data_IF_347002991885
#
_entry.id   IF_347002991885
#
_cell.length_a   1.000
_cell.length_b   1.000
_cell.length_c   1.000
_cell.angle_alpha   90.00
_cell.angle_beta   90.00
_cell.angle_gamma   90.00
#
_symmetry.space_group_name_H-M   'P 1'
#
loop_
_entity.id
_entity.type
_entity.pdbx_description
1 polymer ?
#
# COMPACT_ATOMS: atom_id res chain seq x y z
N UNK A 1 25.03 12.25 -67.67
CA UNK A 1 23.77 11.72 -66.87
C UNK A 1 24.78 10.95 -65.57
N UNK A 2 24.31 11.86 -64.61
CA UNK A 2 24.92 11.26 -63.50
C UNK A 2 24.00 10.36 -62.84
N UNK A 3 24.39 8.85 -62.97
CA UNK A 3 24.13 8.05 -62.54
C UNK A 3 24.32 7.61 -60.88
N UNK A 4 23.54 7.81 -60.12
CA UNK A 4 23.35 8.03 -58.55
C UNK A 4 23.94 6.26 -58.06
N UNK A 5 24.87 6.31 -56.90
CA UNK A 5 25.03 4.51 -56.89
C UNK A 5 23.83 3.73 -56.06
N UNK A 6 23.39 3.26 -56.69
CA UNK A 6 22.18 2.30 -55.71
C UNK A 6 22.67 2.57 -54.37
N UNK A 7 24.07 2.06 -53.98
CA UNK A 7 24.42 1.97 -52.07
C UNK A 7 24.06 3.33 -51.80
N UNK A 8 23.70 4.56 -52.24
CA UNK A 8 23.60 5.61 -51.59
C UNK A 8 22.02 5.71 -51.35
N UNK A 9 21.30 5.25 -52.20
CA UNK A 9 19.91 4.67 -51.64
C UNK A 9 19.37 4.06 -50.46
N UNK A 10 20.13 3.16 -50.38
CA UNK A 10 19.83 2.12 -49.39
C UNK A 10 20.73 2.64 -47.92
N UNK A 11 21.65 3.42 -48.12
CA UNK A 11 22.57 3.94 -46.68
C UNK A 11 21.17 5.16 -46.42
N UNK A 12 20.67 6.12 -47.40
CA UNK A 12 19.62 6.94 -47.50
C UNK A 12 18.45 6.30 -46.58
N UNK A 13 17.78 4.80 -46.93
CA UNK A 13 16.74 4.54 -46.41
C UNK A 13 16.90 3.92 -45.02
N UNK A 14 18.24 3.17 -45.19
CA UNK A 14 18.46 2.65 -43.46
C UNK A 14 18.49 4.07 -42.28
N UNK A 15 19.17 5.15 -43.02
CA UNK A 15 19.89 6.20 -42.07
C UNK A 15 18.03 6.72 -41.76
N UNK A 16 17.13 7.11 -42.71
CA UNK A 16 15.94 7.11 -42.16
C UNK A 16 14.77 6.67 -41.63
N UNK A 17 15.28 5.33 -41.80
CA UNK A 17 14.99 3.93 -40.60
C UNK A 17 15.05 4.05 -39.40
N UNK A 18 16.62 3.94 -39.46
CA UNK A 18 17.24 4.42 -37.69
C UNK A 18 16.72 5.48 -37.34
N UNK A 19 16.61 6.72 -37.91
CA UNK A 19 16.10 7.85 -37.23
C UNK A 19 14.73 8.09 -37.23
N UNK A 20 13.62 7.32 -37.95
CA UNK A 20 12.26 6.86 -37.43
C UNK A 20 12.08 6.22 -36.34
N UNK A 21 12.97 4.99 -36.16
CA UNK A 21 13.03 4.45 -34.58
C UNK A 21 13.39 5.02 -33.67
N UNK A 22 14.16 5.83 -33.56
CA UNK A 22 14.29 6.77 -32.38
C UNK A 22 13.88 8.02 -32.10
N UNK A 23 12.64 7.77 -32.52
CA UNK A 23 11.18 9.18 -31.93
C UNK A 23 9.99 8.32 -31.15
N UNK A 24 10.63 7.18 -29.94
CA UNK A 24 9.68 7.00 -29.41
C UNK A 24 9.50 7.04 -27.83
N UNK A 25 10.44 7.55 -27.37
CA UNK A 25 11.02 8.36 -26.04
C UNK A 25 10.20 9.20 -25.95
N UNK A 26 9.48 9.41 -25.68
CA UNK A 26 8.55 10.93 -24.99
C UNK A 26 9.18 11.40 -23.89
N UNK A 27 9.40 12.02 -23.60
CA UNK A 27 10.00 12.94 -22.20
C UNK A 27 9.19 13.10 -21.34
N UNK A 28 9.05 12.03 -20.79
CA UNK A 28 7.88 12.27 -19.42
C UNK A 28 8.84 12.22 -18.39
N UNK A 29 8.17 13.39 -17.77
CA UNK A 29 8.72 13.47 -16.32
C UNK A 29 7.59 13.12 -15.44
N UNK A 30 7.87 12.63 -14.90
CA UNK A 30 6.80 12.16 -13.33
C UNK A 30 6.99 12.93 -11.69
N UNK A 31 6.47 14.21 -11.59
CA UNK A 31 6.27 14.51 -10.28
C UNK A 31 5.28 14.10 -9.45
N UNK A 32 5.37 13.83 -8.07
CA UNK A 32 4.33 14.18 -7.17
C UNK A 32 4.22 15.47 -5.88
N UNK A 33 3.29 15.91 -5.90
CA UNK A 33 3.54 16.45 -4.85
C UNK A 33 2.67 15.83 -3.93
N UNK A 34 3.42 15.92 -2.56
CA UNK A 34 3.30 15.61 -1.28
C UNK A 34 2.84 16.36 -0.53
N UNK A 35 1.91 16.38 0.30
CA UNK A 35 1.78 16.77 1.90
C UNK A 35 1.64 15.89 2.85
N UNK A 36 2.25 15.83 3.86
CA UNK A 36 2.56 14.66 5.17
C UNK A 36 1.79 15.08 6.35
N UNK A 37 0.31 14.87 6.55
CA UNK A 37 -0.20 15.22 7.76
C UNK A 37 -0.03 15.55 8.96
N UNK A 38 0.80 14.45 9.43
CA UNK A 38 1.74 14.48 10.51
C UNK A 38 3.10 15.00 11.03
N UNK A 39 3.78 15.21 9.42
CA UNK A 39 4.91 16.01 9.93
C UNK A 39 4.49 17.90 9.04
N UNK A 40 3.61 17.78 8.03
CA UNK A 40 3.09 18.91 7.71
C UNK A 40 4.30 19.31 6.50
N UNK A 41 5.10 18.63 6.12
CA UNK A 41 6.17 18.14 4.77
C UNK A 41 5.61 18.13 3.81
N UNK A 42 6.07 19.59 3.13
CA UNK A 42 5.58 19.52 2.13
C UNK A 42 6.65 19.95 0.45
N UNK A 43 6.29 19.14 -0.52
CA UNK A 43 7.35 18.95 -1.74
C UNK A 43 6.49 18.35 -2.91
N UNK A 44 7.49 19.02 -3.76
CA UNK A 44 6.74 18.68 -5.31
C UNK A 44 7.84 17.75 -5.65
N UNK A 45 8.04 16.77 -5.87
CA UNK A 45 9.42 16.18 -6.16
C UNK A 45 9.58 15.23 -7.43
N UNK A 46 10.38 15.92 -8.28
CA UNK A 46 10.81 14.97 -9.77
C UNK A 46 11.40 13.36 -9.46
N UNK A 47 10.85 12.68 -9.44
CA UNK A 47 11.02 11.22 -9.38
C UNK A 47 11.76 10.30 -10.30
N UNK A 48 11.10 10.50 -11.63
CA UNK A 48 11.54 9.60 -13.29
C UNK A 48 11.40 10.59 -14.27
N UNK A 49 12.41 10.80 -15.14
CA UNK A 49 12.34 11.70 -16.36
C UNK A 49 12.72 10.53 -17.46
N UNK A 50 12.04 10.60 -18.79
CA UNK A 50 12.76 9.54 -19.92
C UNK A 50 12.67 8.27 -19.34
N UNK A 51 12.02 7.41 -18.78
CA UNK A 51 11.84 6.71 -18.21
C UNK A 51 12.56 5.49 -17.16
N UNK A 52 13.76 6.43 -16.93
CA UNK A 52 14.68 6.08 -15.35
C UNK A 52 14.61 7.21 -14.20
N UNK A 53 14.41 6.31 -13.20
CA UNK A 53 14.29 7.00 -11.74
C UNK A 53 15.70 8.38 -11.71
N UNK A 54 15.12 8.99 -10.96
CA UNK A 54 16.39 10.30 -10.40
C UNK A 54 16.15 9.83 -8.77
N UNK A 55 17.35 9.57 -9.08
CA UNK A 55 18.14 9.01 -7.40
C UNK A 55 18.00 10.08 -6.20
N UNK A 56 17.86 11.36 -6.51
CA UNK A 56 17.85 12.14 -5.68
C UNK A 56 16.08 12.76 -5.57
N UNK A 57 15.39 12.59 -6.24
CA UNK A 57 14.11 12.39 -6.27
C UNK A 57 13.70 11.35 -5.55
N UNK A 58 14.34 9.99 -5.29
CA UNK A 58 13.93 8.75 -4.65
C UNK A 58 14.16 8.92 -3.03
N UNK A 59 15.47 9.89 -2.94
CA UNK A 59 16.03 9.96 -1.93
C UNK A 59 14.56 10.74 -1.07
N UNK A 60 14.54 12.13 -1.94
CA UNK A 60 13.66 13.09 -1.29
C UNK A 60 12.44 12.99 -0.54
N UNK A 61 11.49 11.76 -1.32
CA UNK A 61 10.72 10.83 -1.30
C UNK A 61 10.61 9.54 -0.12
N UNK A 62 11.63 9.09 -0.10
CA UNK A 62 12.08 8.09 1.17
C UNK A 62 11.97 8.63 2.19
N UNK A 63 12.58 9.99 2.62
CA UNK A 63 12.15 11.23 3.54
C UNK A 63 10.57 11.55 4.17
N UNK A 64 10.06 11.76 2.84
CA UNK A 64 8.62 12.57 3.26
C UNK A 64 8.09 11.49 3.75
N UNK A 65 8.00 10.39 2.98
CA UNK A 65 7.11 9.10 3.42
C UNK A 65 8.02 8.07 4.73
N UNK A 66 8.87 8.25 5.58
CA UNK A 66 9.17 7.70 6.27
C UNK A 66 8.48 8.02 7.56
N UNK A 67 8.63 6.47 8.19
CA UNK A 67 7.29 6.22 9.54
C UNK A 67 8.42 7.62 10.42
N UNK A 68 7.06 8.70 10.39
CA UNK A 68 7.65 9.94 11.29
C UNK A 68 7.44 9.86 12.81
N UNK A 69 7.20 8.66 12.98
CA UNK A 69 7.14 8.49 14.92
C UNK A 69 8.29 8.13 15.13
N UNK A 70 8.96 7.73 14.48
CA UNK A 70 10.26 7.44 14.92
C UNK A 70 11.40 7.99 13.86
N UNK A 71 11.31 8.98 13.29
CA UNK A 71 11.79 9.50 11.75
C UNK A 71 13.00 8.43 11.43
N UNK A 72 12.16 7.44 10.78
CA UNK A 72 13.05 6.52 10.26
C UNK A 72 12.31 6.30 8.90
N UNK A 73 13.48 6.27 7.97
CA UNK A 73 12.94 6.52 6.83
C UNK A 73 13.76 4.74 5.84
N UNK A 74 12.89 4.17 4.74
CA UNK A 74 13.22 3.56 4.08
C UNK A 74 13.58 3.64 2.48
N UNK A 75 14.19 2.62 1.76
CA UNK A 75 14.04 2.34 0.70
C UNK A 75 12.15 1.78 -0.07
N UNK A 76 11.64 3.14 -0.50
CA UNK A 76 10.48 2.84 -1.51
C UNK A 76 10.71 2.23 -2.55
N UNK A 77 9.56 1.61 -2.70
CA UNK A 77 9.42 0.99 -4.12
C UNK A 77 9.10 1.69 -5.16
N UNK A 78 9.81 2.11 -5.92
CA UNK A 78 9.63 3.14 -7.45
C UNK A 78 8.20 3.05 -8.02
N UNK A 79 8.08 1.69 -7.97
CA UNK A 79 6.83 1.08 -8.82
C UNK A 79 5.53 1.62 -7.83
N UNK A 80 5.75 1.88 -6.38
CA UNK A 80 4.12 2.37 -5.83
C UNK A 80 4.32 3.64 -6.01
N UNK A 81 5.75 4.05 -6.74
CA UNK A 81 5.31 5.82 -6.67
C UNK A 81 5.09 5.71 -8.38
N UNK A 82 4.91 5.05 -9.36
CA UNK A 82 4.50 5.35 -10.89
C UNK A 82 2.97 4.90 -10.29
N UNK A 83 2.50 3.95 -9.57
CA UNK A 83 0.77 3.64 -8.90
C UNK A 83 0.43 5.03 -8.81
N UNK A 84 0.75 5.58 -7.85
CA UNK A 84 0.44 6.76 -7.09
C UNK A 84 0.32 7.98 -8.55
N UNK A 85 1.33 8.43 -9.02
CA UNK A 85 1.30 8.95 -10.26
C UNK A 85 0.24 8.80 -10.89
N UNK A 86 0.05 7.69 -11.81
CA UNK A 86 -0.89 7.26 -12.44
C UNK A 86 -2.18 7.94 -11.95
N UNK A 87 -2.41 7.08 -10.71
CA UNK A 87 -3.98 7.33 -10.04
C UNK A 87 -4.26 8.58 -9.71
N UNK A 88 -3.14 9.75 -9.47
CA UNK A 88 -3.43 11.19 -9.81
C UNK A 88 -3.97 11.76 -10.85
N UNK A 89 -3.02 10.79 -12.19
CA UNK A 89 -3.22 11.79 -13.42
C UNK A 89 -4.33 11.00 -13.69
N UNK A 90 -5.26 9.97 -13.82
CA UNK A 90 -6.49 9.15 -14.03
C UNK A 90 -7.93 9.69 -13.24
N UNK A 91 -7.26 10.26 -12.27
CA UNK A 91 -8.39 11.02 -10.77
C UNK A 91 -8.58 12.49 -11.26
N UNK A 92 -7.33 13.39 -12.40
CA UNK A 92 -7.76 14.33 -12.42
C UNK A 92 -7.40 15.66 -11.72
N UNK A 93 -6.33 15.03 -10.16
CA UNK A 93 -6.31 15.39 -9.79
C UNK A 93 -5.32 17.19 -9.82
N UNK A 94 -5.22 17.66 -9.02
CA UNK A 94 -4.64 19.39 -9.19
C UNK A 94 -3.91 19.71 -7.86
N UNK A 95 -4.26 19.27 -6.65
CA UNK A 95 -3.64 19.63 -5.07
C UNK A 95 -3.16 18.39 -5.02
N UNK A 96 -2.18 18.39 -3.73
CA UNK A 96 -1.15 17.73 -3.44
C UNK A 96 -2.09 16.71 -2.81
N UNK A 97 -1.45 15.63 -3.07
CA UNK A 97 -0.95 14.54 -1.92
C UNK A 97 -1.45 14.25 -0.73
N UNK A 98 -2.35 14.39 0.28
CA UNK A 98 -2.56 14.06 1.28
C UNK A 98 -2.21 12.76 1.88
N UNK A 99 -1.20 12.69 2.35
CA UNK A 99 0.09 11.33 2.63
C UNK A 99 -0.68 11.03 4.08
N UNK A 100 -1.43 10.20 4.63
CA UNK A 100 -1.73 9.88 5.87
C UNK A 100 -0.39 8.73 6.32
N UNK A 101 0.09 7.67 5.36
CA UNK A 101 0.98 7.03 6.15
C UNK A 101 2.07 6.71 4.91
N UNK A 102 3.15 6.48 5.18
CA UNK A 102 3.81 6.14 4.07
C UNK A 102 4.61 4.62 4.24
N UNK A 103 5.81 4.72 4.61
CA UNK A 103 6.59 3.41 5.93
C UNK A 103 6.48 3.23 6.77
N UNK A 104 6.36 2.38 7.45
CA UNK A 104 5.77 2.11 8.70
C UNK A 104 7.41 1.16 9.49
N UNK A 105 8.10 1.24 10.74
CA UNK A 105 8.94 0.29 10.73
C UNK A 105 8.21 -0.38 11.38
N UNK A 106 8.86 -2.04 12.03
CA UNK A 106 8.47 -3.25 12.48
C UNK A 106 7.85 -2.94 14.02
N UNK A 107 8.60 -1.77 14.35
CA UNK A 107 8.13 -1.60 15.97
C UNK A 107 7.26 -0.13 15.70
N UNK A 108 7.14 0.24 15.03
CA UNK A 108 5.91 0.69 14.80
C UNK A 108 4.23 0.08 14.67
N UNK A 109 4.85 -1.11 13.52
CA UNK A 109 3.76 -1.52 13.15
C UNK A 109 3.11 -2.70 14.15
N UNK A 110 3.77 -3.19 14.95
CA UNK A 110 3.56 -3.43 16.41
C UNK A 110 2.81 -3.02 17.25
N UNK A 111 3.09 -1.92 17.39
CA UNK A 111 2.53 -0.98 18.36
C UNK A 111 1.21 -0.50 17.74
N UNK A 112 0.78 -0.55 16.74
CA UNK A 112 -0.32 -0.04 15.91
C UNK A 112 -1.35 -1.40 15.76
N UNK A 113 -0.90 -2.76 16.28
CA UNK A 113 -1.40 -3.82 15.84
C UNK A 113 -1.54 -4.22 17.36
N UNK A 114 -1.21 -3.51 18.76
CA UNK A 114 -1.80 -4.15 19.74
C UNK A 114 -2.26 -3.10 20.40
N UNK A 115 -2.92 -2.18 19.52
CA UNK A 115 -3.86 -1.18 19.68
C UNK A 115 -4.95 -1.32 18.98
N UNK A 116 -5.08 -2.13 17.46
CA UNK A 116 -6.09 -2.50 16.92
C UNK A 116 -5.91 -3.58 15.97
N UNK A 117 -7.25 -4.07 15.60
CA UNK A 117 -7.11 -5.41 14.39
C UNK A 117 -7.24 -5.41 13.26
N UNK A 118 -6.94 -3.89 13.09
CA UNK A 118 -6.85 -3.14 11.28
C UNK A 118 -5.69 -3.24 11.09
N UNK A 119 -4.56 -3.81 11.32
CA UNK A 119 -3.45 -3.45 10.63
C UNK A 119 -2.76 -4.88 10.96
N UNK A 120 -2.58 -5.30 9.35
CA UNK A 120 -1.65 -6.74 9.24
C UNK A 120 -0.36 -6.67 9.45
N UNK A 121 -0.05 -7.67 10.02
CA UNK A 121 1.44 -8.56 10.51
C UNK A 121 2.04 -7.79 9.72
N UNK A 122 1.99 -8.64 8.48
CA UNK A 122 3.24 -8.34 7.17
C UNK A 122 2.77 -7.31 6.15
N UNK A 123 2.57 -6.08 6.69
CA UNK A 123 2.20 -5.44 5.95
C UNK A 123 2.76 -4.77 4.82
N UNK A 124 2.38 -4.40 3.89
CA UNK A 124 2.78 -3.90 2.22
C UNK A 124 3.70 -2.54 3.23
N UNK A 125 3.65 -1.74 4.01
CA UNK A 125 3.71 -0.40 4.80
C UNK A 125 5.66 -0.80 5.30
N UNK A 126 5.38 -1.56 5.78
CA UNK A 126 7.12 -2.14 6.49
C UNK A 126 8.08 -2.84 5.15
N UNK A 127 7.32 -2.51 4.16
CA UNK A 127 8.20 -3.21 2.70
C UNK A 127 8.94 -2.07 2.16
N UNK A 128 8.08 -0.95 2.41
CA UNK A 128 8.03 0.59 1.42
C UNK A 128 7.55 0.67 0.30
N UNK A 129 6.44 -0.87 0.29
CA UNK A 129 5.44 -1.20 -0.76
C UNK A 129 4.06 -0.66 -0.73
N UNK A 130 3.78 0.36 -0.01
CA UNK A 130 2.17 0.93 0.58
C UNK A 130 2.19 2.20 1.09
N UNK A 131 1.03 3.03 0.17
CA UNK A 131 0.74 4.64 0.97
C UNK A 131 -0.40 4.49 1.16
N UNK A 132 -0.86 5.30 2.34
CA UNK A 132 -2.22 5.66 2.43
C UNK A 132 -2.71 6.91 2.45
N UNK A 133 -3.57 7.54 1.80
CA UNK A 133 -3.51 8.93 1.21
C UNK A 133 -4.40 9.06 0.37
N UNK A 134 -4.97 10.54 0.51
CA UNK A 134 -6.42 10.90 -0.24
C UNK A 134 -5.95 12.08 -1.08
N UNK A 135 -6.34 12.49 -1.58
CA UNK A 135 -6.39 13.93 -2.78
C UNK A 135 -7.78 15.13 -2.67
N UNK A 136 -7.58 16.17 -1.97
CA UNK A 136 -8.47 17.21 -1.90
C UNK A 136 -9.11 17.38 -3.60
N UNK A 137 -10.74 17.36 -3.37
CA UNK A 137 -11.58 17.31 -4.84
C UNK A 137 -11.47 16.14 -5.51
N UNK A 138 -11.30 15.25 -4.98
CA UNK A 138 -11.31 13.55 -5.47
C UNK A 138 -12.38 13.09 -4.47
N UNK A 139 -13.51 12.41 -5.05
CA UNK A 139 -13.86 11.67 -4.05
C UNK A 139 -13.07 10.32 -4.09
N UNK A 140 -13.15 9.75 -2.63
CA UNK A 140 -12.50 8.77 -2.06
C UNK A 140 -12.82 7.43 -3.14
N UNK A 141 -13.82 7.02 -3.33
CA UNK A 141 -14.42 5.91 -4.24
C UNK A 141 -14.44 6.14 -5.38
N UNK A 142 -13.82 7.26 -5.94
CA UNK A 142 -13.60 7.33 -7.22
C UNK A 142 -12.01 7.08 -7.56
N UNK A 143 -10.65 7.56 -6.40
CA UNK A 143 -9.42 7.27 -6.13
C UNK A 143 -9.51 5.20 -6.11
N UNK A 144 -10.31 5.05 -5.31
CA UNK A 144 -10.50 3.63 -4.94
C UNK A 144 -10.52 2.78 -6.55
N UNK A 145 -11.70 3.37 -6.98
CA UNK A 145 -12.19 2.48 -8.23
C UNK A 145 -10.85 2.67 -9.31
N UNK A 146 -10.08 3.92 -9.50
CA UNK A 146 -9.06 4.11 -10.27
C UNK A 146 -7.57 3.02 -9.96
N UNK A 147 -7.64 2.82 -8.38
CA UNK A 147 -6.26 1.64 -7.65
C UNK A 147 -6.77 0.28 -8.50
N UNK A 148 -8.43 -0.40 -8.33
CA UNK A 148 -8.94 -1.15 -8.27
C UNK A 148 -8.62 -2.10 -9.94
N UNK A 149 -9.44 -0.88 -10.97
CA UNK A 149 -9.12 -0.82 -12.15
C UNK A 149 -7.31 -0.90 -12.67
N UNK A 150 -6.45 -0.44 -12.27
CA UNK A 150 -5.20 -0.32 -12.39
C UNK A 150 -4.62 -1.80 -12.14
N UNK A 151 -5.14 -2.56 -11.54
CA UNK A 151 -4.24 -3.98 -10.50
C UNK A 151 -2.76 -4.10 -10.64
N UNK A 152 -2.29 -2.89 -10.20
CA UNK A 152 -1.30 -2.57 -9.98
C UNK A 152 -0.27 -3.67 -8.47
N UNK A 153 -1.37 -3.82 -7.83
CA UNK A 153 -1.51 -4.10 -6.12
C UNK A 153 -2.67 -4.18 -5.27
N UNK A 154 -2.33 -4.31 -4.04
CA UNK A 154 -3.73 -3.94 -2.96
C UNK A 154 -4.47 -3.00 -3.05
N UNK A 155 -5.76 -2.84 -3.01
CA UNK A 155 -6.17 -1.46 -2.62
C UNK A 155 -7.29 -1.35 -1.59
N UNK A 156 -6.79 -0.59 0.03
CA UNK A 156 -7.86 -0.54 0.61
C UNK A 156 -8.69 1.00 0.98
N UNK A 157 -10.08 0.74 0.86
CA UNK A 157 -11.02 1.74 1.59
C UNK A 157 -11.26 1.80 2.81
N UNK A 158 -10.75 3.27 3.04
CA UNK A 158 -11.32 3.55 4.26
C UNK A 158 -12.04 4.93 4.29
N UNK A 159 -13.65 4.84 4.42
CA UNK A 159 -14.31 6.17 4.37
C UNK A 159 -14.26 6.73 5.41
N UNK A 160 -14.53 5.54 6.81
CA UNK A 160 -14.88 5.67 7.97
C UNK A 160 -13.85 6.21 8.74
N UNK A 161 -12.35 6.21 8.15
CA UNK A 161 -11.58 6.24 9.58
C UNK A 161 -11.37 7.63 9.55
N UNK A 162 -11.24 8.24 11.32
CA UNK A 162 -11.00 9.46 11.31
C UNK A 162 -10.22 10.74 10.70
N UNK A 163 -9.46 10.04 9.84
CA UNK A 163 -8.90 10.47 8.35
C UNK A 163 -9.00 9.72 6.78
N UNK A 164 -10.06 10.18 6.21
CA UNK A 164 -10.54 9.19 5.83
C UNK A 164 -9.31 8.93 4.12
N UNK A 165 -9.28 7.78 3.83
CA UNK A 165 -8.03 7.39 2.74
C UNK A 165 -8.76 6.10 2.13
N UNK A 166 -7.44 6.30 1.01
CA UNK A 166 -7.05 4.77 0.15
C UNK A 166 -5.97 4.43 0.65
N UNK A 167 -6.08 2.91 0.31
CA UNK A 167 -4.62 2.22 0.78
C UNK A 167 -4.15 1.85 -0.68
N UNK A 168 -2.83 2.13 -1.17
CA UNK A 168 -1.96 1.73 -2.16
C UNK A 168 -1.08 0.76 -2.08
N UNK A 169 -1.62 -0.36 -3.01
CA UNK A 169 0.12 -1.16 -2.23
C UNK A 169 0.71 -1.93 -3.86
N UNK A 170 1.75 -2.24 -4.11
CA UNK A 170 2.25 -2.65 -5.18
C UNK A 170 2.94 -4.12 -4.42
N UNK A 171 1.74 -4.51 -3.93
CA UNK A 171 1.99 -6.54 -3.50
C UNK A 171 1.54 -7.16 -4.63
N UNK A 172 0.66 -8.31 -3.95
CA UNK A 172 -0.49 -9.26 -4.90
C UNK A 172 -1.69 -8.46 -4.91
N UNK A 173 -2.02 -8.57 -6.06
CA UNK A 173 -3.49 -7.70 -6.12
C UNK A 173 -4.58 -8.10 -5.70
N UNK A 174 -4.88 -7.79 -4.81
CA UNK A 174 -6.08 -7.61 -3.96
C UNK A 174 -7.02 -6.63 -3.03
N UNK A 175 -8.01 -6.65 -2.83
CA UNK A 175 -8.57 -5.89 -2.33
C UNK A 175 -9.41 -5.71 -0.84
N UNK A 176 -9.84 -4.73 0.17
CA UNK A 176 -10.57 -5.12 1.05
C UNK A 176 -11.17 -2.98 1.31
N UNK A 177 -12.36 -3.09 1.97
CA UNK A 177 -13.10 -4.50 1.96
C UNK A 177 -13.86 -5.29 0.81
N UNK A 178 -14.46 -6.04 1.11
CA UNK A 178 -14.41 -7.04 0.03
C UNK A 178 -15.97 -6.26 -0.68
N UNK A 179 -15.64 -6.36 -2.29
CA UNK A 179 -16.60 -5.58 -3.13
C UNK A 179 -17.74 -7.07 -3.95
N UNK A 180 -18.53 -6.43 -3.58
CA UNK A 180 -20.21 -6.90 -4.30
C UNK A 180 -19.89 -7.71 -5.56
N UNK A 181 -20.08 -8.52 -6.62
CA UNK A 181 -19.94 -8.54 -7.83
C UNK A 181 -20.72 -7.99 -8.85
N UNK A 182 -21.81 -7.53 -8.57
CA UNK A 182 -22.29 -6.38 -9.37
C UNK A 182 -21.35 -4.67 -9.33
N UNK A 183 -20.59 -4.65 -7.93
CA UNK A 183 -19.93 -3.44 -8.19
C UNK A 183 -18.73 -3.77 -8.85
N UNK A 184 -18.45 -5.39 -8.89
CA UNK A 184 -16.98 -5.48 -9.50
C UNK A 184 -17.20 -5.84 -10.95
N UNK A 185 -18.45 -5.53 -11.22
CA UNK A 185 -19.01 -5.99 -13.18
C UNK A 185 -19.26 -4.45 -13.60
N UNK A 186 -19.37 -3.90 -12.52
CA UNK A 186 -19.64 -2.46 -13.33
C UNK A 186 -18.60 -1.58 -13.39
N UNK A 187 -17.18 -2.24 -12.69
CA UNK A 187 -16.01 -1.89 -12.79
C UNK A 187 -14.97 -2.34 -13.71
N UNK A 188 -15.35 -3.86 -14.07
CA UNK A 188 -14.80 -4.36 -15.53
C UNK A 188 -16.10 -4.96 -16.02
N UNK A 189 -16.73 -4.26 -17.33
CA UNK A 189 -17.72 -5.11 -17.88
C UNK A 189 -17.00 -6.25 -18.82
N UNK A 190 -15.93 -6.47 -18.99
CA UNK A 190 -15.56 -7.57 -19.64
C UNK A 190 -15.07 -8.82 -18.97
N UNK A 191 -15.46 -8.75 -17.67
CA UNK A 191 -15.02 -9.57 -16.47
C UNK A 191 -13.30 -9.95 -16.45
N UNK A 192 -12.43 -8.91 -17.27
CA UNK A 192 -11.16 -9.09 -17.27
C UNK A 192 -10.74 -8.90 -15.43
N UNK A 193 -10.54 -9.27 -14.61
CA UNK A 193 -9.82 -8.56 -13.57
C UNK A 193 -9.46 -9.77 -12.57
N UNK A 194 -8.40 -9.41 -12.13
CA UNK A 194 -7.67 -10.40 -10.85
C UNK A 194 -8.25 -10.50 -9.57
N UNK A 195 -9.13 -9.07 -9.19
CA UNK A 195 -10.58 -9.21 -8.10
C UNK A 195 -11.24 -10.17 -8.21
N UNK A 196 -11.00 -10.77 -6.78
CA UNK A 196 -12.64 -11.39 -6.58
C UNK A 196 -12.97 -11.21 -5.68
N UNK A 197 -14.60 -11.15 -6.22
CA UNK A 197 -15.93 -10.78 -5.21
C UNK A 197 -15.95 -11.32 -4.23
N UNK A 198 -16.71 -10.94 -3.34
CA UNK A 198 -17.14 -11.07 -1.55
C UNK A 198 -17.83 -12.27 -2.00
N UNK A 199 -18.32 -13.18 -2.96
CA UNK A 199 -18.61 -14.39 -2.98
C UNK A 199 -18.22 -15.48 -3.52
N UNK A 200 -16.82 -15.16 -3.23
CA UNK A 200 -15.75 -15.61 -3.43
C UNK A 200 -15.33 -16.67 -4.67
N UNK A 201 -16.22 -16.31 -5.73
CA UNK A 201 -16.24 -16.87 -7.01
C UNK A 201 -15.74 -15.91 -8.05
N UNK A 202 -14.64 -16.34 -8.96
CA UNK A 202 -14.09 -15.39 -9.81
C UNK A 202 -14.82 -14.88 -11.06
N UNK A 203 -14.78 -13.52 -11.88
CA UNK A 203 -15.62 -13.27 -13.11
C UNK A 203 -14.97 -14.51 -13.69
N UNK A 204 -16.23 -14.30 -15.02
CA UNK A 204 -15.93 -15.14 -16.77
C UNK A 204 -14.44 -14.90 -17.05
N UNK A 205 -14.00 -13.77 -16.70
CA UNK A 205 -12.95 -13.20 -17.50
C UNK A 205 -11.32 -13.14 -16.59
N UNK A 206 -11.28 -13.91 -15.45
CA UNK A 206 -10.40 -14.05 -14.88
C UNK A 206 -9.51 -15.06 -15.09
N UNK A 207 -9.39 -15.83 -15.77
CA UNK A 207 -8.12 -16.62 -16.20
C UNK A 207 -7.50 -16.06 -17.68
N UNK A 208 -8.42 -15.18 -18.50
CA UNK A 208 -7.42 -14.33 -19.35
C UNK A 208 -6.47 -13.21 -18.80
N UNK A 209 -7.12 -12.39 -17.82
CA UNK A 209 -6.54 -11.46 -16.52
C UNK A 209 -5.66 -12.32 -16.14
N UNK A 210 -5.19 -13.16 -15.55
CA UNK A 210 -4.39 -14.08 -15.26
C UNK A 210 -3.67 -14.56 -16.21
N UNK A 211 -3.48 -14.62 -16.62
CA UNK A 211 -2.46 -14.81 -18.12
C UNK A 211 -2.01 -13.87 -18.95
N UNK A 212 -2.54 -12.89 -18.87
CA UNK A 212 -2.11 -11.89 -19.57
C UNK A 212 -1.26 -10.95 -18.22
N UNK A 213 -1.50 -11.34 -16.89
CA UNK A 213 -0.76 -10.60 -15.76
C UNK A 213 0.62 -11.27 -15.60
N UNK A 214 0.24 -12.76 -15.63
CA UNK A 214 1.66 -13.12 -15.90
C UNK A 214 2.67 -13.48 -17.25
N UNK A 215 1.93 -13.26 -18.36
CA UNK A 215 2.67 -12.79 -19.65
C UNK A 215 3.54 -11.53 -19.31
N UNK A 216 3.31 -10.57 -18.53
CA UNK A 216 3.48 -9.61 -17.97
C UNK A 216 4.75 -9.47 -17.20
N UNK A 217 4.40 -10.28 -16.50
CA UNK A 217 5.19 -10.68 -15.06
C UNK A 217 6.54 -11.40 -15.92
N UNK A 218 6.49 -12.00 -16.80
CA UNK A 218 7.46 -12.94 -17.58
C UNK A 218 8.42 -11.74 -18.33
N UNK A 219 7.62 -10.59 -18.73
CA UNK A 219 8.35 -9.48 -19.74
C UNK A 219 8.99 -8.52 -19.25
N UNK A 220 9.20 -8.93 -17.97
CA UNK A 220 9.61 -7.76 -17.18
C UNK A 220 9.16 -6.49 -17.19
N UNK A 221 7.92 -5.89 -17.83
CA UNK A 221 6.84 -5.02 -17.94
C UNK A 221 6.37 -5.04 -16.62
N UNK A 222 6.40 -3.66 -16.42
CA UNK A 222 5.94 -2.91 -14.86
C UNK A 222 4.16 -2.63 -15.36
N UNK A 223 3.47 -3.64 -14.34
CA UNK A 223 1.75 -3.77 -14.43
C UNK A 223 1.32 -2.36 -14.63
N UNK A 224 1.76 -1.39 -14.11
CA UNK A 224 1.36 0.37 -14.16
C UNK A 224 1.58 0.82 -15.65
N UNK A 225 2.45 0.40 -16.56
CA UNK A 225 2.35 1.17 -17.94
C UNK A 225 1.42 1.06 -18.65
N UNK A 226 0.25 0.29 -18.80
CA UNK A 226 -0.82 0.41 -19.23
C UNK A 226 -2.28 1.00 -19.55
N UNK A 227 -1.98 1.46 -17.91
CA UNK A 227 -2.98 2.61 -17.38
C UNK A 227 -2.69 3.92 -18.11
N UNK A 228 -1.52 4.24 -18.06
CA UNK A 228 -1.43 5.27 -19.63
C UNK A 228 -1.64 5.02 -20.92
N UNK A 229 -1.57 3.72 -21.82
CA UNK A 229 -1.85 3.51 -22.60
C UNK A 229 -3.25 3.36 -23.12
N UNK A 230 -4.17 3.61 -22.44
CA UNK A 230 -5.66 3.69 -22.46
C UNK A 230 -6.39 4.76 -23.62
N UNK A 231 -5.51 5.63 -23.86
CA UNK A 231 -6.21 6.59 -24.76
C UNK A 231 -6.22 6.01 -25.86
N UNK A 232 -7.06 6.28 -26.82
CA UNK A 232 -7.65 5.61 -27.84
C UNK A 232 -6.97 5.93 -28.98
N UNK A 233 -5.95 5.17 -29.47
CA UNK A 233 -5.64 5.19 -31.07
C UNK A 233 -5.42 3.93 -31.27
N UNK A 234 -6.28 3.49 -32.33
CA UNK A 234 -6.79 2.14 -33.34
C UNK A 234 -5.23 1.85 -33.77
N UNK A 235 -4.26 1.32 -33.56
CA UNK A 235 -2.99 0.56 -34.48
C UNK A 235 -3.37 -0.56 -34.17
N UNK A 236 -3.66 -1.41 -35.96
CA UNK A 236 -3.69 -2.41 -36.55
C UNK A 236 -2.59 -2.77 -36.93
N UNK A 237 -2.54 -4.47 -36.91
CA UNK A 237 -1.85 -5.40 -37.36
C UNK A 237 -0.54 -5.29 -37.14
N UNK A 238 0.07 -6.78 -36.95
CA UNK A 238 0.85 -6.96 -36.58
C UNK A 238 1.08 -8.84 -36.91
N UNK A 239 0.51 -9.39 -37.93
CA UNK A 239 0.71 -11.19 -38.25
C UNK A 239 1.82 -11.74 -37.90
N UNK A 240 2.83 -11.39 -37.81
CA UNK A 240 4.22 -11.46 -38.37
C UNK A 240 5.01 -12.36 -36.96
N UNK A 241 4.60 -11.92 -35.49
CA UNK A 241 5.41 -12.47 -34.30
C UNK A 241 5.67 -13.86 -33.92
N UNK A 242 5.27 -14.62 -34.73
CA UNK A 242 4.84 -16.23 -34.98
C UNK A 242 6.20 -17.23 -35.24
N UNK A 243 7.15 -16.27 -35.95
CA UNK A 243 8.15 -17.02 -37.42
C UNK A 243 9.26 -16.93 -36.31
N UNK A 244 9.50 -16.35 -35.95
CA UNK A 244 11.19 -16.37 -35.47
C UNK A 244 11.92 -16.33 -33.83
N UNK A 245 12.36 -17.34 -33.64
CA UNK A 245 13.38 -17.38 -32.05
C UNK A 245 12.08 -18.55 -31.49
N UNK A 246 12.30 -19.82 -30.79
CA UNK A 246 12.93 -20.19 -31.24
C UNK A 246 14.41 -21.09 -30.10
N UNK A 247 14.28 -21.32 -29.06
CA UNK A 247 15.36 -22.28 -28.39
C UNK A 247 15.77 -21.48 -27.01
N UNK A 248 15.79 -22.72 -26.22
CA UNK A 248 16.89 -22.06 -24.86
C UNK A 248 15.69 -22.77 -23.61
N UNK A 249 16.13 -23.81 -23.30
CA UNK A 249 15.79 -24.64 -22.10
C UNK A 249 16.11 -24.20 -20.81
N UNK A 250 15.55 -24.21 -20.18
CA UNK A 250 15.62 -24.58 -18.31
C UNK A 250 15.63 -23.26 -17.31
N UNK A 251 15.17 -23.05 -16.19
CA UNK A 251 15.39 -23.93 -15.16
C UNK A 251 14.28 -23.88 -14.08
N UNK A 252 13.99 -23.53 -12.59
CA UNK A 252 12.90 -24.78 -11.90
C UNK A 252 11.83 -23.48 -10.94
N UNK A 253 10.89 -24.48 -10.72
CA UNK A 253 9.97 -24.40 -9.16
C UNK A 253 9.96 -22.46 -8.72
N UNK A 254 8.53 -22.53 -8.77
CA UNK A 254 7.89 -22.12 -7.41
C UNK A 254 6.52 -22.49 -7.71
N UNK A 255 5.51 -23.59 -7.60
CA UNK A 255 4.21 -23.32 -8.31
C UNK A 255 3.56 -23.66 -6.75
N UNK A 256 3.04 -22.79 -6.45
CA UNK A 256 2.14 -23.57 -4.72
C UNK A 256 0.99 -23.06 -5.37
N UNK A 257 -0.02 -23.93 -5.37
CA UNK A 257 -1.20 -24.13 -5.27
C UNK A 257 -2.45 -23.67 -5.10
N UNK A 258 -3.28 -23.54 -6.07
CA UNK A 258 -4.45 -22.92 -5.83
C UNK A 258 -5.39 -23.72 -5.42
N UNK A 259 -5.51 -24.39 -4.13
CA UNK A 259 -6.23 -25.41 -4.13
C UNK A 259 -8.28 -25.10 -3.94
N UNK A 260 -8.79 -24.63 -5.25
CA UNK A 260 -10.37 -24.10 -4.84
C UNK A 260 -11.06 -25.26 -3.62
N UNK A 261 -11.36 -24.36 -2.51
CA UNK A 261 -12.04 -24.95 -1.43
C UNK A 261 -13.73 -24.88 -2.10
N UNK A 262 -13.81 -26.78 -2.36
CA UNK A 262 -14.94 -27.02 -2.68
C UNK A 262 -15.86 -27.36 -1.37
N UNK A 263 -17.55 -26.97 -1.22
CA UNK A 263 -18.14 -27.29 -0.12
C UNK A 263 -18.17 -28.75 0.55
N UNK A 264 -18.16 -28.87 1.67
CA UNK A 264 -19.09 -30.22 2.35
C UNK A 264 -19.96 -29.72 3.59
N UNK A 265 -20.92 -30.57 3.84
CA UNK A 265 -21.86 -30.42 4.73
C UNK A 265 -22.34 -30.85 6.06
N UNK A 266 -22.96 -30.25 7.17
CA UNK A 266 -22.57 -30.04 8.62
C UNK A 266 -23.14 -31.28 9.25
N UNK A 267 -21.86 -31.54 10.23
CA UNK A 267 -22.39 -32.30 11.30
C UNK A 267 -23.53 -32.54 12.31
N UNK A 268 -24.07 -33.66 13.02
CA UNK A 268 -24.76 -34.09 13.60
C UNK A 268 -24.19 -34.58 14.66
N UNK A 269 -24.67 -34.41 15.98
CA UNK A 269 -24.66 -34.43 17.65
C UNK A 269 -24.81 -35.82 17.75
N UNK A 270 -23.14 -36.30 18.29
CA UNK A 270 -23.38 -37.25 19.51
C UNK A 270 -23.25 -36.79 20.75
N UNK A 271 -24.56 -37.57 21.66
CA UNK A 271 -24.17 -37.36 23.38
C UNK A 271 -22.95 -38.27 23.84
N UNK A 272 -22.39 -37.63 24.67
CA UNK A 272 -22.22 -38.24 25.79
C UNK A 272 -22.40 -37.35 27.43
N UNK A 273 -22.79 -39.27 27.99
CA UNK A 273 -23.18 -38.35 29.76
C UNK A 273 -22.07 -39.16 31.01
N UNK A 274 -22.28 -38.63 31.65
CA UNK A 274 -21.50 -38.21 32.84
C UNK A 274 -20.47 -38.91 33.49
N UNK A 275 -19.29 -38.39 33.91
CA UNK A 275 -18.65 -38.89 35.22
C UNK A 275 -17.82 -38.14 36.20
N UNK A 276 -17.90 -38.18 37.15
CA UNK A 276 -17.91 -37.51 38.44
C UNK A 276 -16.58 -36.96 39.06
N UNK A 277 -16.78 -35.70 39.61
CA UNK A 277 -15.92 -35.16 40.51
C UNK A 277 -14.58 -35.62 40.86
N UNK A 278 -13.80 -33.73 41.04
CA UNK A 278 -12.79 -33.82 42.18
C UNK A 278 -12.46 -32.25 41.82
N UNK A 279 -12.47 -31.62 43.70
CA UNK A 279 -12.01 -29.90 43.73
C UNK A 279 -10.75 -30.07 43.61
N UNK A 280 -10.27 -28.67 43.19
CA UNK A 280 -10.04 -28.11 43.93
C UNK A 280 -10.08 -26.39 43.83
N UNK A 281 -10.23 -25.25 44.65
CA UNK A 281 -9.96 -23.51 44.29
C UNK A 281 -8.64 -23.23 43.98
N UNK A 282 -8.30 -22.22 43.19
CA UNK A 282 -8.22 -20.76 43.84
C UNK A 282 -7.76 -19.73 42.86
N UNK A 283 -8.39 -18.76 43.04
CA UNK A 283 -7.87 -17.52 42.73
C UNK A 283 -9.33 -16.43 42.90
N UNK A 284 -9.35 -15.00 43.60
CA UNK A 284 -10.34 -14.69 43.67
C UNK A 284 -11.18 -13.83 42.56
N UNK A 285 -12.37 -13.84 42.41
CA UNK A 285 -13.30 -13.07 41.68
C UNK A 285 -13.92 -11.89 42.34
N UNK A 286 -13.49 -10.62 42.15
CA UNK A 286 -14.00 -9.40 42.04
C UNK A 286 -15.54 -9.30 42.57
N UNK A 287 -15.65 -9.02 43.94
CA UNK A 287 -17.36 -9.06 44.54
C UNK A 287 -17.52 -7.43 44.53
N UNK A 288 -18.60 -7.18 43.61
CA UNK A 288 -19.46 -6.13 43.03
C UNK A 288 -20.17 -5.84 45.09
N UNK A 289 -20.22 -4.90 45.47
CA UNK A 289 -21.03 -4.83 46.78
C UNK A 289 -22.39 -4.20 46.59
N UNK A 290 -23.17 -3.61 47.44
CA UNK A 290 -24.52 -2.91 47.42
C UNK A 290 -24.02 -1.65 47.71
N UNK A 291 -24.16 -0.18 47.41
CA UNK A 291 -24.09 0.50 48.06
C UNK A 291 -24.46 1.76 49.33
N UNK A 292 -24.76 0.07 50.28
CA UNK A 292 -25.63 0.36 51.33
C UNK A 292 -24.18 0.15 52.95
N UNK A 293 -23.08 -0.26 52.24
CA UNK A 293 -22.45 -0.35 53.33
C UNK A 293 -21.13 -0.13 52.79
N UNK A 294 -20.60 0.89 51.84
CA UNK A 294 -19.82 2.05 51.38
C UNK A 294 -18.91 2.63 53.07
N UNK A 295 -18.24 2.30 53.79
CA UNK A 295 -17.58 3.26 54.74
C UNK A 295 -16.33 3.67 53.78
N UNK A 296 -16.64 5.28 54.11
CA UNK A 296 -15.42 6.13 53.69
C UNK A 296 -14.19 5.80 54.37
N UNK A 297 -13.05 5.22 53.91
CA UNK A 297 -12.05 5.19 54.45
C UNK A 297 -11.33 7.20 54.42
N UNK A 298 -11.09 7.37 55.69
CA UNK A 298 -10.62 8.54 56.10
C UNK A 298 -8.85 8.48 55.99
N UNK A 299 -8.64 9.04 54.99
CA UNK A 299 -7.06 9.18 54.26
C UNK A 299 -6.30 10.20 55.48
N UNK A 300 -5.07 9.84 56.34
CA UNK A 300 -4.65 11.03 56.92
C UNK A 300 -3.70 11.43 56.01
N UNK A 301 -3.91 12.94 56.71
CA UNK A 301 -3.12 13.99 56.23
C UNK A 301 -1.71 14.02 56.52
N UNK A 302 -0.69 13.88 55.53
CA UNK A 302 0.82 13.93 55.57
C UNK A 302 1.00 15.39 56.54
N UNK A 303 1.37 15.69 57.00
CA UNK A 303 2.52 16.55 57.68
C UNK A 303 3.14 16.61 56.97
N UNK A 304 3.57 18.46 56.67
CA UNK A 304 5.21 18.61 56.16
C UNK A 304 6.24 18.65 56.60
N UNK A 305 7.09 17.73 56.45
CA UNK A 305 8.52 17.80 56.56
C UNK A 305 9.33 18.12 55.82
N UNK A 306 10.21 19.41 56.13
CA UNK A 306 11.33 19.92 55.90
C UNK A 306 11.84 19.85 54.61
N UNK A 307 12.75 20.03 54.12
CA UNK A 307 13.33 19.94 52.95
C UNK A 307 14.95 20.00 53.34
N UNK A 308 15.72 18.76 53.06
CA UNK A 308 17.22 18.94 53.38
C UNK A 308 17.88 20.17 51.87
N UNK A 309 18.79 20.76 52.62
CA UNK A 309 19.43 21.50 51.40
C UNK A 309 20.41 20.75 50.47
N UNK A 310 20.50 21.65 49.19
CA UNK A 310 21.53 20.85 48.40
C UNK A 310 22.77 21.16 48.22
N UNK A 311 23.16 19.48 48.50
CA UNK A 311 24.96 19.45 48.51
C UNK A 311 25.46 19.76 46.91
N UNK A 312 26.38 20.46 46.87
CA UNK A 312 27.53 20.71 45.40
C UNK A 312 28.33 19.87 44.76
N UNK A 313 27.27 19.27 44.07
CA UNK A 313 28.82 18.32 42.94
C UNK A 313 29.67 19.09 41.99
N UNK A 314 30.79 18.46 42.30
CA UNK A 314 31.64 19.14 41.00
C UNK A 314 31.98 18.66 40.26
N UNK A 315 31.95 19.06 38.58
CA UNK A 315 31.88 18.72 37.37
C UNK A 315 32.86 18.17 36.79
N UNK A 316 32.68 16.60 37.00
CA UNK A 316 33.32 15.63 35.47
C UNK A 316 32.16 14.41 35.86
N UNK A 317 32.01 13.68 34.36
CA UNK A 317 31.05 12.53 33.67
C UNK A 317 29.34 13.37 33.53
N UNK A 318 29.23 13.89 32.18
CA UNK A 318 27.84 14.17 31.45
C UNK A 318 28.16 12.77 30.49
N UNK A 319 27.48 11.63 31.07
CA UNK A 319 27.21 10.79 29.88
C UNK A 319 25.73 11.41 29.66
N UNK A 320 25.56 11.67 28.82
CA UNK A 320 24.30 12.16 28.24
C UNK A 320 22.89 11.52 27.93
N UNK A 321 22.28 11.01 29.15
CA UNK A 321 21.02 10.19 29.34
C UNK A 321 19.88 11.07 28.28
N UNK A 322 19.91 10.14 27.21
CA UNK A 322 18.68 11.78 26.50
C UNK A 322 17.34 10.65 27.03
N UNK A 323 15.96 11.82 27.55
CA UNK A 323 14.72 11.11 28.01
C UNK A 323 14.03 10.68 26.54
N UNK A 324 13.63 9.59 27.09
CA UNK A 324 12.98 8.93 26.22
C UNK A 324 11.68 9.73 25.79
N UNK A 325 11.88 10.28 24.07
CA UNK A 325 10.89 11.39 23.97
C UNK A 325 9.31 10.48 23.79
N UNK A 326 8.55 11.11 24.60
CA UNK A 326 7.39 10.74 24.38
C UNK A 326 7.00 11.14 22.47
N UNK A 327 6.15 9.51 22.36
CA UNK A 327 5.75 9.58 20.71
C UNK A 327 4.64 10.58 20.98
N UNK A 328 4.21 11.44 19.62
CA UNK A 328 3.08 11.66 19.90
C UNK A 328 1.84 10.80 19.54
N UNK A 329 1.30 10.76 20.14
CA UNK A 329 -0.30 10.11 20.08
C UNK A 329 -1.40 10.89 18.74
N UNK A 330 -1.95 10.47 17.92
CA UNK A 330 -2.77 11.44 17.18
C UNK A 330 -3.74 11.72 18.04
N UNK A 331 -4.78 12.59 18.16
CA UNK A 331 -5.88 13.51 18.63
C UNK A 331 -6.81 13.09 18.02
N UNK A 332 -7.76 12.45 18.59
CA UNK A 332 -8.96 11.81 17.92
C UNK A 332 -9.36 13.05 17.86
N UNK A 333 -9.80 13.67 16.72
CA UNK A 333 -11.10 14.50 16.69
C UNK A 333 -12.36 14.12 17.09
N UNK A 334 -12.53 15.36 17.82
CA UNK A 334 -14.32 14.55 18.41
C UNK A 334 -15.27 14.68 17.79
N UNK A 335 -16.00 13.44 17.76
CA UNK A 335 -17.16 13.18 17.06
C UNK A 335 -18.53 14.47 17.01
N UNK A 336 -18.76 15.02 15.59
CA UNK A 336 -20.37 15.81 15.46
C UNK A 336 -21.07 15.22 16.01
N UNK A 337 -21.98 15.89 17.14
CA UNK A 337 -23.32 14.98 17.50
C UNK A 337 -24.34 15.14 16.92
N UNK A 338 -24.90 13.76 16.24
CA UNK A 338 -26.06 14.18 15.34
C UNK A 338 -27.30 14.84 16.05
#
# INVERSE_FOLDING_TARGET
MSVWPKWLAVLVVAFGFVAAAASGASAETRSLKLYHLHTHEKAEIVYKRNGRYVPEGLRKINIILRDWRRNEPTKMDPRLLDLVWEAYREAGATDYIQVVCGYRSPSTNSMLRSRSRGVAEKSQHMLGKAMDFYIPGVPLKKLRNIGLKMQGGGVGYYPSSGSPFVHMDVGNVRHWPGISRQELVSLFPNGKTLHVPSDGRPLPGFEQALASYKARKGSGSPAIEMASAGGSSKKSGGFLSAFFGGGGDDEADDSADVETASAAPPPKARNLKPAAAAKTSNLPGIAIVAPENARRAEIPQVTEQQAPEPEQDTPETIIAALPARSIPLPDFAPRPKA
#
